data_IF_209567269372
#
_entry.id   IF_209567269372
#
_cell.length_a   1.000
_cell.length_b   1.000
_cell.length_c   1.000
_cell.angle_alpha   90.00
_cell.angle_beta   90.00
_cell.angle_gamma   90.00
#
_symmetry.space_group_name_H-M   'P 1'
#
loop_
_entity.id
_entity.type
_entity.pdbx_description
1 polymer ?
#
# COMPACT_ATOMS: atom_id res chain seq x y z
N UNK A 1 -2.49 -2.44 -5.34
CA UNK A 1 -3.15 -3.60 -3.59
C UNK A 1 -3.90 -4.46 -4.32
N UNK A 2 -5.05 -4.47 -4.61
CA UNK A 2 -5.60 -5.85 -4.90
C UNK A 2 -4.79 -6.48 -5.60
N UNK A 3 -4.21 -6.66 -6.64
CA UNK A 3 -3.24 -7.36 -7.04
C UNK A 3 -2.37 -8.15 -6.34
N UNK A 4 -1.49 -7.25 -5.76
CA UNK A 4 -0.35 -7.65 -5.27
C UNK A 4 -1.02 -8.60 -3.55
N UNK A 5 -2.01 -8.18 -3.02
CA UNK A 5 -2.68 -9.15 -1.80
C UNK A 5 -3.46 -10.33 -2.73
N UNK A 6 -3.37 -10.80 -4.17
CA UNK A 6 -3.96 -11.63 -5.03
C UNK A 6 -2.74 -12.82 -4.43
N UNK A 7 -3.09 -14.05 -4.52
CA UNK A 7 -2.15 -15.20 -4.11
C UNK A 7 -2.67 -16.01 -5.46
N UNK A 8 -2.58 -16.03 -6.58
CA UNK A 8 -3.46 -16.83 -7.59
C UNK A 8 -4.70 -16.66 -8.15
N UNK A 9 -4.85 -17.05 -9.39
CA UNK A 9 -6.06 -17.77 -9.97
C UNK A 9 -6.92 -17.39 -9.37
N UNK A 10 -8.09 -16.49 -9.18
CA UNK A 10 -9.73 -16.44 -8.50
C UNK A 10 -9.75 -16.17 -7.10
N UNK A 11 -8.51 -15.60 -6.54
CA UNK A 11 -7.68 -15.12 -5.58
C UNK A 11 -8.61 -13.89 -4.91
N UNK A 12 -8.86 -12.83 -6.47
CA UNK A 12 -9.21 -11.36 -6.56
C UNK A 12 -10.24 -11.60 -5.36
N UNK A 13 -11.59 -12.29 -5.38
CA UNK A 13 -12.59 -11.46 -4.45
C UNK A 13 -12.02 -11.83 -3.34
N UNK A 14 -11.66 -12.98 -2.82
CA UNK A 14 -10.56 -13.07 -0.97
C UNK A 14 -10.13 -11.88 -0.91
N UNK A 15 -8.97 -12.05 -1.72
CA UNK A 15 -8.14 -10.72 -2.02
C UNK A 15 -8.85 -8.57 -1.42
N UNK A 16 -9.84 -8.98 -2.30
CA UNK A 16 -11.10 -7.46 -1.94
C UNK A 16 -11.49 -7.59 -0.62
N UNK A 17 -11.93 -8.59 0.02
CA UNK A 17 -12.27 -8.85 1.12
C UNK A 17 -11.36 -8.88 2.52
N UNK A 18 -10.58 -9.13 2.14
CA UNK A 18 -9.55 -8.92 3.26
C UNK A 18 -9.10 -7.72 3.49
N UNK A 19 -8.81 -6.83 2.33
CA UNK A 19 -8.81 -5.56 2.32
C UNK A 19 -9.69 -4.47 3.08
N UNK A 20 -10.93 -5.12 2.14
CA UNK A 20 -12.14 -4.42 3.00
C UNK A 20 -12.38 -4.61 4.76
N UNK A 21 -11.68 -5.77 5.13
CA UNK A 21 -11.95 -6.07 6.50
C UNK A 21 -10.87 -5.27 7.04
N UNK A 22 -9.44 -5.01 6.38
CA UNK A 22 -8.24 -4.60 7.17
C UNK A 22 -8.97 -3.12 7.08
N UNK A 23 -9.33 -2.26 6.38
CA UNK A 23 -9.05 -0.84 5.87
C UNK A 23 -10.99 -0.19 6.43
N UNK A 24 -11.72 -1.21 6.56
CA UNK A 24 -13.28 -0.74 7.47
C UNK A 24 -13.82 -0.19 5.80
N UNK A 25 -13.60 -1.29 4.76
CA UNK A 25 -14.14 -0.60 3.61
C UNK A 25 -14.99 -2.40 3.09
N UNK A 26 -16.44 -1.47 2.84
CA UNK A 26 -17.50 -2.80 1.68
C UNK A 26 -16.59 -3.16 0.91
N UNK A 27 -16.78 -4.81 0.40
CA UNK A 27 -16.48 -5.46 -0.45
C UNK A 27 -16.94 -4.56 -2.00
N UNK A 28 -17.83 -4.47 -1.86
CA UNK A 28 -18.51 -4.07 -2.92
C UNK A 28 -17.86 -2.20 -3.34
N UNK A 29 -18.00 -2.07 -2.68
CA UNK A 29 -16.75 -0.25 -2.96
C UNK A 29 -15.77 -0.30 -3.32
N UNK A 30 -15.19 -1.44 -2.95
CA UNK A 30 -13.47 -1.82 -3.98
C UNK A 30 -13.91 -2.57 -5.31
N UNK A 31 -14.89 -3.04 -5.07
CA UNK A 31 -15.03 -4.04 -6.58
C UNK A 31 -15.95 -2.98 -7.58
N UNK A 32 -16.60 -1.98 -7.47
CA UNK A 32 -16.92 -0.77 -7.99
C UNK A 32 -16.18 -0.10 -8.62
N UNK A 33 -15.31 0.55 -7.41
CA UNK A 33 -14.04 1.59 -7.93
C UNK A 33 -12.99 0.87 -8.58
N UNK A 34 -12.77 -0.42 -8.40
CA UNK A 34 -11.79 -1.72 -9.37
C UNK A 34 -12.75 -1.83 -11.51
N UNK A 35 -13.83 -1.79 -10.95
CA UNK A 35 -14.77 -1.58 -12.35
C UNK A 35 -14.48 -0.56 -12.99
N UNK A 36 -14.63 0.90 -12.62
CA UNK A 36 -14.67 2.02 -12.85
C UNK A 36 -16.28 2.26 -12.38
N UNK A 37 -17.13 1.29 -11.67
CA UNK A 37 -18.49 1.97 -11.99
C UNK A 37 -19.32 2.88 -10.39
N UNK A 38 -17.96 3.02 -9.44
CA UNK A 38 -18.44 3.91 -8.60
C UNK A 38 -18.58 5.29 -9.22
N UNK A 39 -19.65 5.77 -8.72
CA UNK A 39 -20.16 7.29 -9.33
C UNK A 39 -20.04 8.30 -8.55
N UNK A 40 -19.75 7.98 -7.38
CA UNK A 40 -19.32 8.52 -6.09
C UNK A 40 -18.93 7.70 -5.04
N UNK A 41 -18.20 8.43 -4.13
CA UNK A 41 -17.32 7.89 -2.81
C UNK A 41 -17.48 8.97 -1.70
N UNK A 42 -18.54 8.55 -0.38
CA UNK A 42 -18.19 9.34 0.56
C UNK A 42 -16.92 9.24 0.97
N UNK A 43 -16.69 10.43 2.03
CA UNK A 43 -15.50 11.18 2.37
C UNK A 43 -14.70 10.02 3.34
N UNK A 44 -15.43 9.49 4.23
CA UNK A 44 -14.92 8.56 4.59
C UNK A 44 -14.46 7.19 3.96
N UNK A 45 -14.93 6.68 3.49
CA UNK A 45 -14.26 5.53 2.07
C UNK A 45 -13.11 6.14 1.51
N UNK A 46 -13.11 7.29 1.14
CA UNK A 46 -11.69 7.73 0.49
C UNK A 46 -10.94 7.81 1.51
N UNK A 47 -11.22 8.36 2.59
CA UNK A 47 -10.03 8.05 3.69
C UNK A 47 -9.48 7.04 4.41
N UNK A 48 -10.67 6.08 4.27
CA UNK A 48 -10.21 4.41 4.22
C UNK A 48 -9.25 3.94 3.21
N UNK A 49 -9.56 4.85 1.98
CA UNK A 49 -9.01 3.81 0.67
C UNK A 49 -7.40 4.56 0.83
N UNK A 50 -7.36 6.24 1.12
CA UNK A 50 -6.02 6.68 1.31
C UNK A 50 -5.35 6.28 2.18
N UNK A 51 -5.68 5.94 3.50
CA UNK A 51 -5.30 5.18 4.24
C UNK A 51 -4.33 3.51 4.12
N UNK A 52 -5.51 2.94 3.70
CA UNK A 52 -4.95 1.54 2.98
C UNK A 52 -3.91 1.87 2.16
N UNK A 53 -3.70 2.55 1.21
CA UNK A 53 -2.72 2.72 0.30
C UNK A 53 -1.38 3.80 1.23
N UNK A 54 -1.48 4.01 1.87
CA UNK A 54 0.52 4.15 2.68
C UNK A 54 0.29 3.15 3.67
N UNK A 55 -0.53 2.74 4.19
CA UNK A 55 -0.08 1.49 4.71
C UNK A 55 0.29 0.22 3.57
N UNK A 56 -0.01 0.47 2.50
CA UNK A 56 0.62 -0.72 1.22
C UNK A 56 2.22 0.29 0.61
N UNK A 57 1.98 0.76 0.56
CA UNK A 57 3.59 2.14 0.46
C UNK A 57 4.56 1.69 1.67
N UNK A 58 3.95 1.67 2.82
CA UNK A 58 4.85 1.54 3.81
C UNK A 58 5.46 0.13 4.21
N UNK A 59 4.21 -0.83 3.35
CA UNK A 59 4.45 -2.25 3.81
C UNK A 59 5.86 -2.33 2.51
N UNK A 60 5.98 -1.94 1.21
CA UNK A 60 6.90 -1.51 0.01
C UNK A 60 8.63 -1.29 0.69
N UNK A 61 8.12 -0.12 1.14
CA UNK A 61 8.96 0.02 1.58
C UNK A 61 9.86 -0.92 2.86
N UNK A 62 9.37 -1.20 3.57
CA UNK A 62 9.61 -2.57 4.34
C UNK A 62 10.54 -3.49 3.53
N UNK A 63 9.78 -4.35 2.48
CA UNK A 63 10.35 -5.35 1.96
C UNK A 63 11.53 -4.75 1.07
N UNK A 64 11.19 -3.39 0.60
CA UNK A 64 12.43 -2.64 0.03
C UNK A 64 13.77 -2.68 0.61
N UNK A 65 13.90 -2.11 2.06
CA UNK A 65 14.46 -2.35 2.83
C UNK A 65 15.29 -3.72 3.26
N UNK A 66 14.65 -4.51 3.30
CA UNK A 66 15.03 -5.80 3.49
C UNK A 66 16.17 -6.07 2.61
N UNK A 67 15.50 -6.59 1.20
CA UNK A 67 16.19 -6.35 0.13
C UNK A 67 17.32 -5.71 -0.20
N UNK A 68 17.55 -4.60 0.16
CA UNK A 68 18.44 -3.70 0.32
C UNK A 68 19.86 -4.27 1.00
N UNK A 69 19.20 -4.75 2.38
CA UNK A 69 20.35 -5.19 3.18
C UNK A 69 20.86 -6.60 2.92
N UNK A 70 19.57 -7.35 2.32
CA UNK A 70 20.40 -8.93 1.71
C UNK A 70 21.64 -8.76 0.97
N UNK A 71 21.55 -7.37 -0.25
CA UNK A 71 22.17 -7.36 -1.28
C UNK A 71 23.48 -6.65 -0.92
N UNK A 72 23.22 -5.58 -0.03
CA UNK A 72 24.19 -4.47 0.30
C UNK A 72 25.81 -4.57 0.42
N UNK A 73 26.03 -5.86 1.40
CA UNK A 73 27.07 -6.26 1.96
C UNK A 73 27.95 -4.92 2.21
N UNK A 74 28.88 -4.73 2.27
CA UNK A 74 29.60 -3.91 2.47
C UNK A 74 30.17 -2.94 1.17
N UNK A 75 29.50 -2.71 0.08
CA UNK A 75 29.19 -2.14 -1.34
C UNK A 75 28.42 -0.80 -0.98
N UNK A 76 29.26 0.30 -1.14
CA UNK A 76 28.98 1.81 -0.97
C UNK A 76 28.09 2.45 -2.12
N UNK A 77 27.90 1.65 -3.01
CA UNK A 77 26.96 2.02 -4.45
C UNK A 77 25.49 1.36 -3.44
N UNK A 78 25.13 1.18 -2.46
CA UNK A 78 23.95 0.83 -2.23
C UNK A 78 23.38 2.12 -1.10
N UNK A 79 24.95 2.92 -0.52
CA UNK A 79 24.20 3.88 0.25
C UNK A 79 23.19 5.29 -0.29
N UNK A 80 23.09 5.21 -1.30
CA UNK A 80 22.60 6.57 -2.06
C UNK A 80 21.25 5.92 -1.93
N UNK A 81 20.73 4.46 -2.23
CA UNK A 81 19.66 3.65 -2.51
C UNK A 81 18.54 3.35 -1.43
N UNK A 82 19.90 3.26 -0.01
CA UNK A 82 19.42 3.40 1.50
C UNK A 82 18.68 5.19 1.42
N UNK A 83 19.80 5.61 1.46
CA UNK A 83 19.07 7.56 1.43
C UNK A 83 18.15 7.55 0.94
N UNK A 84 17.66 7.40 -0.53
CA UNK A 84 16.34 7.45 -1.04
C UNK A 84 15.43 6.92 -0.36
N UNK A 85 15.51 5.73 -0.47
CA UNK A 85 13.98 4.73 0.39
C UNK A 85 13.92 5.05 1.99
N UNK A 86 15.21 5.89 2.89
CA UNK A 86 15.01 6.54 3.89
C UNK A 86 13.54 7.85 4.04
N UNK A 87 14.14 8.65 2.65
CA UNK A 87 13.28 10.02 2.01
C UNK A 87 12.34 9.43 1.92
N UNK A 88 12.16 8.29 0.84
CA UNK A 88 10.49 7.80 0.70
C UNK A 88 9.25 7.68 1.48
N UNK A 89 10.20 6.61 2.65
CA UNK A 89 9.84 6.40 3.92
C UNK A 89 9.23 7.33 4.63
N UNK A 90 10.01 8.60 5.39
CA UNK A 90 9.79 10.03 5.47
C UNK A 90 8.51 10.19 5.45
N UNK A 91 8.89 10.80 3.66
CA UNK A 91 7.52 11.47 3.20
C UNK A 91 5.92 10.35 3.20
N UNK A 92 6.27 9.23 3.35
CA UNK A 92 4.74 8.31 3.14
C UNK A 92 4.84 8.42 5.01
N UNK A 93 5.29 8.81 6.20
CA UNK A 93 5.11 8.96 7.22
C UNK A 93 4.28 10.41 7.83
N UNK A 94 4.83 11.54 7.01
CA UNK A 94 4.57 12.61 6.83
C UNK A 94 3.03 12.73 6.27
N UNK A 95 2.66 12.45 5.31
CA UNK A 95 1.47 11.86 4.68
C UNK A 95 0.75 10.80 5.46
N UNK A 96 1.18 10.07 6.66
CA UNK A 96 0.21 9.20 7.38
C UNK A 96 -0.27 10.26 8.50
N UNK A 97 0.57 11.37 8.95
CA UNK A 97 0.11 11.84 10.05
C UNK A 97 -0.48 13.32 9.88
N UNK A 98 -0.55 13.43 8.75
CA UNK A 98 -1.18 15.46 7.95
C UNK A 98 -3.08 14.19 7.54
N UNK A 99 -3.05 13.47 7.81
CA UNK A 99 -4.21 12.79 7.39
C UNK A 99 -5.14 12.07 8.69
N UNK A 100 -4.25 12.50 9.74
CA UNK A 100 -5.38 12.32 11.21
C UNK A 100 -5.70 13.82 11.80
#
# INVERSE_FOLDING_TARGET
MVERETAGNGDVENAVRRLARKHGLSFWQIMHLRAGRAKAISVDAFFAIRTAYLDYCEQQISDLRREIAEVRGNDDRFEDLVGEVEAIAEKVRQAKSKGR
#
